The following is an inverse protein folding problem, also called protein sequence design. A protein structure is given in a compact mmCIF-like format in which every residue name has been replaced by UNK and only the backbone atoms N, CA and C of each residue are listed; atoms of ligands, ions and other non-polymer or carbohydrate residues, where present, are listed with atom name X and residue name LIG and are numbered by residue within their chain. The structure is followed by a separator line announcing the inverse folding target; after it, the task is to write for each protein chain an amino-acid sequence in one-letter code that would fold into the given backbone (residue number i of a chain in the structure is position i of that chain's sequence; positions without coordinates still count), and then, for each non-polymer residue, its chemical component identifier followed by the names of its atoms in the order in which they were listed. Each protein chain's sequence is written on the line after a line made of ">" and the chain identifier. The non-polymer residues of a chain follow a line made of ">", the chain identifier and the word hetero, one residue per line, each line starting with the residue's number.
data_IF_981742279998
#
_entry.id   IF_981742279998
#
_cell.length_a   1.000
_cell.length_b   1.000
_cell.length_c   1.000
_cell.angle_alpha   90.00
_cell.angle_beta   90.00
_cell.angle_gamma   90.00
#
_symmetry.space_group_name_H-M   'P 1'
#
loop_
_entity.id
_entity.type
_entity.pdbx_description
1 polymer ?
#
# COMPACT_ATOMS: atom_id res chain seq x y z
N UNK A 1 10.28 -18.42 6.56
CA UNK A 1 9.72 -19.25 5.93
C UNK A 1 10.19 -20.00 4.39
N UNK A 2 10.99 -21.14 4.78
CA UNK A 2 10.85 -21.58 3.68
C UNK A 2 10.16 -21.64 2.37
N UNK A 3 10.10 -21.08 1.43
CA UNK A 3 9.66 -21.41 -0.11
C UNK A 3 9.46 -22.89 -0.64
N UNK A 4 8.61 -23.85 -1.44
CA UNK A 4 8.25 -24.72 -1.59
C UNK A 4 8.32 -24.86 -3.14
N UNK A 5 8.51 -23.32 -3.91
CA UNK A 5 8.47 -22.81 -5.11
C UNK A 5 9.92 -23.23 -5.79
N UNK A 6 10.25 -24.45 -6.83
CA UNK A 6 11.00 -24.50 -7.75
C UNK A 6 11.14 -23.83 -8.94
N UNK A 7 12.32 -24.05 -9.76
CA UNK A 7 12.15 -23.63 -11.29
C UNK A 7 11.46 -24.97 -11.58
N UNK A 8 10.77 -24.70 -12.78
CA UNK A 8 10.42 -25.98 -13.60
C UNK A 8 11.60 -26.38 -14.29
N UNK A 9 11.87 -28.50 -14.08
CA UNK A 9 13.23 -28.85 -14.67
C UNK A 9 12.39 -29.78 -15.79
N UNK A 10 11.11 -30.25 -16.32
CA UNK A 10 10.72 -30.63 -17.04
C UNK A 10 10.95 -30.19 -18.79
N UNK A 11 10.80 -31.05 -19.76
CA UNK A 11 11.17 -31.01 -21.14
C UNK A 11 10.62 -29.52 -21.05
N UNK A 12 11.50 -28.55 -22.13
CA UNK A 12 11.00 -27.44 -22.73
C UNK A 12 11.70 -27.32 -23.90
N UNK A 13 10.79 -27.16 -25.02
CA UNK A 13 11.24 -27.31 -26.34
C UNK A 13 10.60 -25.92 -27.13
N UNK A 14 11.73 -25.03 -27.79
CA UNK A 14 11.63 -24.49 -28.63
C UNK A 14 10.36 -24.26 -29.28
N UNK A 15 9.01 -22.94 -29.44
CA UNK A 15 8.10 -22.99 -29.50
C UNK A 15 8.04 -22.85 -30.90
N UNK A 16 8.80 -22.08 -31.61
CA UNK A 16 9.05 -22.13 -32.82
C UNK A 16 8.81 -23.76 -33.35
N UNK A 17 10.00 -24.03 -33.15
CA UNK A 17 11.07 -25.42 -33.79
C UNK A 17 9.65 -26.29 -33.67
N UNK A 18 8.67 -26.62 -32.57
CA UNK A 18 7.68 -27.59 -32.34
C UNK A 18 7.05 -27.34 -33.32
N UNK A 19 6.58 -25.58 -33.44
CA UNK A 19 5.12 -25.14 -34.24
C UNK A 19 5.70 -25.89 -35.69
N UNK A 20 7.30 -25.66 -36.18
CA UNK A 20 7.56 -26.47 -37.57
C UNK A 20 7.24 -27.38 -37.86
N UNK A 21 7.54 -28.21 -36.76
CA UNK A 21 7.43 -29.76 -36.04
C UNK A 21 6.07 -30.06 -36.48
N UNK A 22 5.00 -29.80 -35.98
CA UNK A 22 3.80 -30.19 -36.12
C UNK A 22 2.98 -29.51 -37.33
N UNK A 23 3.36 -28.80 -37.75
CA UNK A 23 2.70 -27.98 -39.27
C UNK A 23 3.37 -29.17 -40.19
N UNK A 24 4.53 -29.74 -40.24
CA UNK A 24 5.09 -30.64 -41.17
C UNK A 24 3.93 -32.28 -40.72
N UNK A 25 4.14 -32.65 -39.55
CA UNK A 25 3.51 -33.57 -39.08
C UNK A 25 1.89 -33.56 -39.58
N UNK A 26 0.99 -32.29 -39.41
CA UNK A 26 -0.62 -32.20 -39.71
C UNK A 26 -0.47 -32.00 -41.62
N UNK A 27 0.66 -31.16 -42.22
CA UNK A 27 0.55 -32.02 -43.45
C UNK A 27 0.57 -32.96 -44.18
N UNK A 28 1.59 -33.64 -43.66
CA UNK A 28 2.16 -35.33 -43.73
C UNK A 28 1.12 -35.94 -44.09
N UNK A 29 0.30 -36.27 -42.35
CA UNK A 29 -1.07 -37.00 -42.40
C UNK A 29 -2.20 -36.59 -43.27
N UNK A 30 -2.34 -35.63 -43.45
CA UNK A 30 -3.04 -35.03 -44.79
C UNK A 30 -2.69 -35.60 -45.73
N UNK A 31 -1.65 -35.52 -46.42
CA UNK A 31 -1.16 -36.14 -47.65
C UNK A 31 -1.73 -37.82 -47.71
N UNK A 32 -0.52 -37.98 -46.95
CA UNK A 32 -0.94 -39.62 -46.49
C UNK A 32 -2.49 -40.13 -47.10
N UNK A 33 -3.28 -39.02 -46.15
CA UNK A 33 -4.81 -39.39 -46.23
C UNK A 33 -5.11 -39.14 -48.08
N UNK A 34 -4.63 -38.51 -48.54
CA UNK A 34 -5.55 -38.02 -49.81
C UNK A 34 -4.64 -39.31 -50.59
N UNK A 35 -3.47 -39.41 -50.50
CA UNK A 35 -2.36 -40.13 -51.61
C UNK A 35 -3.34 -41.88 -51.23
N UNK A 36 -3.82 -41.93 -50.16
CA UNK A 36 -4.90 -43.52 -49.43
C UNK A 36 -5.94 -43.59 -50.15
N UNK A 37 -6.55 -42.42 -50.27
CA UNK A 37 -7.25 -42.47 -51.27
C UNK A 37 -7.79 -42.47 -52.84
N UNK A 38 -6.57 -41.73 -53.17
CA UNK A 38 -6.02 -42.10 -54.78
C UNK A 38 -6.15 -43.11 -55.16
N UNK A 39 -4.97 -43.93 -54.37
CA UNK A 39 -3.97 -45.57 -54.87
C UNK A 39 -4.96 -46.54 -54.33
N UNK A 40 -6.05 -46.07 -53.44
CA UNK A 40 -7.42 -47.70 -52.51
C UNK A 40 -6.05 -48.09 -51.80
N UNK A 41 -5.21 -47.73 -50.92
CA UNK A 41 -4.17 -48.34 -49.93
C UNK A 41 -4.67 -48.02 -48.66
N UNK A 42 -3.95 -48.76 -47.67
CA UNK A 42 -4.67 -48.68 -46.50
C UNK A 42 -3.77 -47.40 -46.21
N UNK A 43 -2.75 -46.71 -46.50
CA UNK A 43 -2.26 -45.83 -46.03
C UNK A 43 -3.17 -44.61 -44.99
N UNK A 44 -4.45 -44.73 -44.92
CA UNK A 44 -5.27 -43.83 -44.30
C UNK A 44 -5.27 -44.14 -42.61
N UNK A 45 -4.49 -45.37 -42.52
CA UNK A 45 -4.50 -45.49 -41.18
C UNK A 45 -3.32 -44.75 -40.39
N UNK A 46 -2.58 -44.75 -41.02
CA UNK A 46 -1.44 -44.54 -40.47
C UNK A 46 -1.24 -42.99 -40.57
N UNK A 47 -1.85 -42.31 -41.55
CA UNK A 47 -2.25 -40.98 -41.68
C UNK A 47 -2.84 -40.28 -40.71
N UNK A 48 -4.16 -41.13 -40.52
CA UNK A 48 -5.33 -40.89 -39.27
C UNK A 48 -4.68 -40.28 -37.88
N UNK A 49 -3.63 -41.62 -37.39
CA UNK A 49 -3.04 -41.92 -36.42
C UNK A 49 -1.93 -40.74 -36.05
N UNK A 50 -0.98 -40.12 -37.12
CA UNK A 50 -0.09 -39.07 -37.02
C UNK A 50 -1.21 -37.65 -37.19
N UNK A 51 -2.12 -37.35 -37.51
CA UNK A 51 -2.99 -36.30 -37.68
C UNK A 51 -3.12 -36.30 -35.99
N UNK A 52 -4.09 -37.43 -35.27
CA UNK A 52 -4.56 -37.39 -33.81
C UNK A 52 -3.60 -36.84 -32.99
N UNK A 53 -2.32 -37.67 -33.53
CA UNK A 53 -1.09 -37.21 -32.88
C UNK A 53 -0.62 -36.06 -32.83
N UNK A 54 -0.68 -35.16 -33.66
CA UNK A 54 -0.41 -33.76 -34.07
C UNK A 54 -1.18 -32.33 -33.62
N UNK A 55 -2.79 -33.58 -33.57
CA UNK A 55 -3.67 -32.74 -32.87
C UNK A 55 -3.13 -32.09 -31.78
N UNK A 56 -3.17 -33.59 -30.61
CA UNK A 56 -2.66 -33.56 -29.58
C UNK A 56 -1.38 -32.82 -29.06
N UNK A 57 -0.28 -32.72 -30.10
CA UNK A 57 1.01 -31.62 -29.87
C UNK A 57 0.98 -30.42 -29.59
N UNK A 58 -0.22 -30.03 -30.59
CA UNK A 58 -0.87 -28.33 -30.16
C UNK A 58 -1.27 -28.04 -28.84
N UNK A 59 -1.66 -28.67 -28.59
CA UNK A 59 -2.37 -28.35 -27.22
C UNK A 59 -1.04 -28.00 -25.91
N UNK A 60 0.49 -28.52 -26.31
CA UNK A 60 1.35 -27.74 -25.73
C UNK A 60 2.14 -26.77 -26.15
N UNK A 61 1.61 -26.24 -26.52
CA UNK A 61 2.32 -24.34 -27.54
C UNK A 61 1.74 -23.29 -26.34
N UNK A 62 2.75 -23.03 -25.70
CA UNK A 62 2.57 -21.76 -24.55
C UNK A 62 3.42 -20.42 -24.62
N UNK A 63 2.59 -19.20 -24.81
CA UNK A 63 3.62 -18.28 -25.00
C UNK A 63 3.19 -18.18 -23.61
N UNK A 64 4.54 -17.13 -22.78
CA UNK A 64 5.24 -16.52 -21.66
C UNK A 64 5.12 -15.22 -22.07
N UNK A 65 4.74 -13.59 -21.00
CA UNK A 65 5.25 -12.44 -21.77
C UNK A 65 6.19 -12.12 -20.10
N UNK A 66 6.97 -11.10 -20.19
CA UNK A 66 7.91 -10.63 -19.27
C UNK A 66 6.98 -9.79 -17.99
N UNK A 67 7.72 -10.62 -16.97
CA UNK A 67 6.79 -10.75 -15.71
C UNK A 67 5.21 -11.20 -15.57
N UNK A 68 5.16 -12.76 -16.58
CA UNK A 68 4.27 -13.33 -16.56
C UNK A 68 5.37 -14.84 -15.94
N UNK A 69 4.65 -15.97 -15.37
CA UNK A 69 5.13 -16.65 -14.43
C UNK A 69 3.77 -18.02 -14.83
N UNK A 70 4.41 -19.28 -14.86
CA UNK A 70 3.45 -20.32 -15.42
C UNK A 70 3.52 -21.91 -14.23
N UNK A 71 2.85 -22.18 -13.43
CA UNK A 71 2.37 -23.07 -12.40
C UNK A 71 2.41 -24.20 -13.22
N UNK A 72 3.28 -25.05 -13.28
CA UNK A 72 3.12 -26.73 -13.73
C UNK A 72 2.56 -27.48 -12.61
N UNK A 73 1.94 -28.32 -13.37
CA UNK A 73 0.69 -29.36 -12.39
C UNK A 73 0.88 -30.54 -12.81
N UNK A 74 1.08 -31.72 -12.71
CA UNK A 74 0.71 -33.39 -13.00
C UNK A 74 0.23 -33.89 -12.56
N UNK A 75 -1.36 -34.12 -13.12
CA UNK A 75 -1.62 -35.14 -12.22
C UNK A 75 -1.96 -34.95 -10.38
N UNK A 76 -2.39 -33.37 -10.53
CA UNK A 76 -2.17 -33.09 -8.90
C UNK A 76 -0.73 -33.30 -8.21
N UNK A 77 0.04 -33.21 -9.20
CA UNK A 77 1.72 -33.12 -8.35
C UNK A 77 2.10 -31.82 -8.98
N UNK A 78 2.65 -30.98 -8.04
CA UNK A 78 3.39 -29.45 -8.42
C UNK A 78 4.76 -30.18 -9.08
N UNK A 79 5.17 -29.65 -10.00
CA UNK A 79 6.20 -29.89 -11.01
C UNK A 79 7.45 -28.82 -11.25
N UNK A 80 6.79 -27.51 -10.36
CA UNK A 80 7.88 -26.30 -10.51
C UNK A 80 7.13 -25.06 -11.14
N UNK A 81 7.84 -23.88 -11.31
CA UNK A 81 7.18 -22.67 -11.59
C UNK A 81 7.94 -22.30 -12.99
N UNK A 82 7.80 -22.16 -14.59
CA UNK A 82 8.29 -21.78 -15.33
C UNK A 82 8.13 -20.09 -15.18
N UNK A 83 9.14 -19.41 -15.09
CA UNK A 83 9.87 -18.09 -15.50
C UNK A 83 10.30 -17.58 -16.45
N UNK A 84 10.61 -18.37 -17.19
CA UNK A 84 11.29 -17.86 -18.73
C UNK A 84 10.68 -17.19 -19.72
N UNK A 85 10.71 -15.75 -20.21
CA UNK A 85 9.91 -15.59 -20.83
C UNK A 85 10.02 -16.36 -22.58
N UNK A 86 9.09 -16.50 -23.37
CA UNK A 86 9.27 -16.39 -24.91
C UNK A 86 8.15 -17.31 -24.83
N UNK A 87 8.07 -17.94 -25.87
CA UNK A 87 7.32 -19.39 -26.77
C UNK A 87 7.76 -20.63 -26.52
N UNK A 88 7.30 -21.43 -25.82
CA UNK A 88 7.82 -22.43 -25.44
C UNK A 88 6.69 -23.71 -25.81
N UNK A 89 7.07 -24.68 -26.25
CA UNK A 89 6.53 -26.20 -25.92
C UNK A 89 6.46 -27.07 -24.56
N UNK A 90 5.32 -27.51 -23.93
CA UNK A 90 5.34 -28.47 -22.89
C UNK A 90 4.67 -29.25 -22.80
N UNK A 91 4.32 -30.47 -22.16
CA UNK A 91 3.70 -31.72 -22.21
C UNK A 91 2.59 -31.14 -22.44
N UNK A 92 1.60 -31.38 -23.10
CA UNK A 92 0.09 -31.52 -22.95
C UNK A 92 -0.96 -31.76 -21.40
N UNK A 93 -0.31 -32.65 -21.16
CA UNK A 93 -0.70 -33.32 -20.17
C UNK A 93 -0.15 -32.21 -18.87
N UNK A 94 0.57 -31.46 -18.66
CA UNK A 94 0.33 -30.28 -17.99
C UNK A 94 -0.77 -29.60 -17.49
N UNK A 95 -1.51 -29.55 -16.47
CA UNK A 95 -2.13 -28.48 -16.20
C UNK A 95 -1.72 -26.85 -15.85
N UNK A 96 -1.38 -26.18 -16.62
CA UNK A 96 -0.74 -25.15 -16.42
C UNK A 96 -1.10 -23.95 -15.70
N UNK A 97 -0.82 -22.98 -15.09
CA UNK A 97 -1.83 -22.29 -14.11
C UNK A 97 -0.92 -20.52 -14.59
N UNK A 98 -1.34 -19.96 -15.13
CA UNK A 98 -0.74 -18.32 -15.50
C UNK A 98 -0.85 -17.08 -14.59
N UNK A 99 0.29 -16.72 -13.89
CA UNK A 99 0.27 -15.77 -12.89
C UNK A 99 1.04 -14.67 -13.54
N UNK A 100 0.76 -13.38 -12.88
CA UNK A 100 1.27 -11.71 -13.16
C UNK A 100 2.10 -11.41 -12.25
N UNK A 101 3.49 -11.65 -12.27
CA UNK A 101 4.20 -11.46 -11.50
C UNK A 101 4.70 -9.44 -11.83
N UNK A 102 3.67 -8.51 -12.37
CA UNK A 102 3.82 -7.23 -12.02
C UNK A 102 3.22 -6.86 -11.06
N UNK A 103 3.95 -5.71 -10.61
CA UNK A 103 3.32 -4.99 -9.20
C UNK A 103 2.14 -4.25 -9.94
N UNK A 104 0.96 -4.20 -8.79
CA UNK A 104 -0.28 -3.90 -8.99
C UNK A 104 -0.36 -2.47 -7.69
N UNK A 105 -1.15 -1.82 -8.39
CA UNK A 105 -1.39 -0.25 -7.34
C UNK A 105 -3.01 -0.79 -6.85
N UNK A 106 -3.57 -0.82 -5.52
CA UNK A 106 -4.53 -0.87 -5.09
C UNK A 106 -4.94 0.57 -4.16
N UNK A 107 -5.60 0.94 -4.40
CA UNK A 107 -6.20 2.09 -3.53
C UNK A 107 -7.28 1.54 -2.80
N UNK A 108 -7.23 1.54 -1.27
CA UNK A 108 -8.17 1.06 0.12
C UNK A 108 -8.85 2.22 -0.18
N UNK A 109 -10.38 2.06 0.13
CA UNK A 109 -11.49 3.63 0.17
C UNK A 109 -11.62 3.91 1.85
N UNK A 110 -11.31 4.62 2.31
CA UNK A 110 -11.31 4.96 3.97
C UNK A 110 -12.39 4.50 4.44
N UNK A 111 -11.20 3.27 5.80
CA UNK A 111 -12.26 3.00 6.88
C UNK A 111 -12.75 3.40 7.96
N UNK A 112 -13.75 3.36 8.90
CA UNK A 112 -13.77 3.90 10.26
C UNK A 112 -12.82 3.01 11.50
N UNK A 113 -11.92 3.65 11.72
CA UNK A 113 -11.28 2.66 12.89
C UNK A 113 -11.12 3.57 14.44
N UNK A 114 -10.35 3.22 15.17
CA UNK A 114 -10.37 3.91 16.20
C UNK A 114 -8.91 4.01 16.53
N UNK A 115 -8.58 5.33 16.78
CA UNK A 115 -7.01 5.87 17.20
C UNK A 115 -6.63 5.57 19.00
N UNK A 116 -5.39 5.07 19.23
CA UNK A 116 -4.82 5.16 19.97
C UNK A 116 -5.49 5.33 21.70
N UNK A 117 -6.22 6.78 21.58
CA UNK A 117 -6.94 7.71 22.41
C UNK A 117 -8.67 7.18 22.41
N UNK A 118 -9.06 6.89 21.34
CA UNK A 118 -10.32 5.99 21.26
C UNK A 118 -11.50 6.85 20.12
N UNK A 119 -10.46 7.60 19.66
CA UNK A 119 -11.40 8.96 18.67
C UNK A 119 -11.62 8.12 17.30
N UNK A 120 -12.75 8.03 16.95
CA UNK A 120 -13.28 7.60 15.54
C UNK A 120 -12.30 8.36 14.02
N UNK A 121 -11.76 7.91 13.89
CA UNK A 121 -10.83 8.41 12.12
C UNK A 121 -11.48 7.51 11.41
N UNK A 122 -11.35 8.29 10.45
CA UNK A 122 -11.40 7.72 8.88
C UNK A 122 -9.79 7.47 8.46
N UNK A 123 -9.27 6.62 7.73
CA UNK A 123 -8.21 6.37 7.50
C UNK A 123 -7.99 5.19 5.78
N UNK A 124 -7.16 5.89 5.19
CA UNK A 124 -7.51 5.31 3.46
C UNK A 124 -6.06 4.95 2.79
N UNK A 125 -5.28 3.88 2.56
CA UNK A 125 -3.99 3.31 2.25
C UNK A 125 -3.94 3.55 0.73
N UNK A 126 -3.06 3.22 0.33
CA UNK A 126 -2.51 3.11 -1.16
C UNK A 126 -1.19 1.89 -1.12
N UNK A 127 -1.46 0.99 -1.62
CA UNK A 127 -0.88 -0.05 -1.61
C UNK A 127 0.01 -0.33 -2.78
N UNK A 128 1.05 -0.83 -2.99
CA UNK A 128 2.27 -1.30 -4.19
C UNK A 128 2.38 -2.94 -4.00
N UNK A 129 1.77 -3.53 -4.58
CA UNK A 129 2.12 -5.59 -4.34
C UNK A 129 2.17 -5.88 -5.54
N UNK A 130 2.78 -6.91 -5.16
CA UNK A 130 3.26 -7.98 -6.37
C UNK A 130 3.67 -9.59 -5.49
N UNK A 131 3.13 -10.74 -6.56
CA UNK A 131 3.28 -12.14 -6.16
C UNK A 131 5.01 -12.07 -6.24
N UNK A 132 5.21 -12.65 -4.78
CA UNK A 132 6.79 -13.31 -5.13
C UNK A 132 7.12 -14.66 -4.72
N UNK A 133 5.98 -15.49 -4.41
CA UNK A 133 6.30 -17.28 -4.11
C UNK A 133 4.86 -17.90 -4.85
N UNK A 134 4.62 -17.91 -6.02
CA UNK A 134 3.68 -18.82 -6.66
C UNK A 134 3.18 -19.99 -6.49
N UNK A 135 3.87 -20.67 -5.82
CA UNK A 135 3.66 -22.10 -5.01
C UNK A 135 2.18 -21.63 -3.92
N UNK A 136 2.71 -20.59 -3.04
CA UNK A 136 1.70 -20.22 -2.10
C UNK A 136 0.67 -19.78 -2.78
N UNK A 137 0.30 -18.97 -3.54
CA UNK A 137 -0.20 -18.04 -4.03
C UNK A 137 -0.99 -19.17 -4.51
N UNK A 138 -0.88 -20.30 -5.34
CA UNK A 138 -1.75 -21.37 -6.22
C UNK A 138 -2.01 -22.49 -4.84
N UNK A 139 -1.23 -22.51 -3.57
CA UNK A 139 -1.64 -24.21 -3.52
C UNK A 139 -2.41 -23.89 -1.57
N UNK A 140 -1.94 -22.52 -0.89
CA UNK A 140 -1.64 -22.92 -0.07
C UNK A 140 -3.02 -21.34 0.42
N UNK A 141 -3.49 -21.21 -0.35
CA UNK A 141 -4.73 -19.99 -0.21
C UNK A 141 -5.82 -20.49 -1.34
N UNK A 142 -6.82 -20.78 -0.78
CA UNK A 142 -8.02 -20.60 -1.95
C UNK A 142 -8.67 -19.65 -2.80
N UNK A 143 -7.99 -18.95 -3.95
CA UNK A 143 -8.74 -18.16 -4.21
C UNK A 143 -9.92 -18.12 -4.65
N UNK A 144 -10.50 -19.39 -4.89
CA UNK A 144 -12.09 -19.23 -5.00
C UNK A 144 -13.32 -18.71 -3.85
N UNK A 145 -12.65 -19.05 -2.30
CA UNK A 145 -13.39 -18.92 -1.01
C UNK A 145 -13.15 -17.06 -1.48
N UNK A 146 -12.41 -16.28 -1.81
CA UNK A 146 -11.65 -15.18 -1.61
C UNK A 146 -13.20 -14.22 -2.34
N UNK A 147 -12.92 -14.70 -3.49
CA UNK A 147 -13.86 -14.30 -4.44
C UNK A 147 -15.30 -13.95 -4.42
N UNK A 148 -16.05 -13.14 -4.05
CA UNK A 148 -17.34 -12.61 -3.40
C UNK A 148 -17.56 -12.04 -5.03
N UNK A 149 -17.76 -12.97 -6.21
CA UNK A 149 -18.15 -12.51 -7.71
C UNK A 149 -19.53 -13.17 -7.94
N UNK A 150 -20.35 -12.72 -8.59
CA UNK A 150 -21.57 -12.85 -8.75
C UNK A 150 -21.98 -13.80 -9.53
N UNK A 151 -20.21 -14.44 -10.00
CA UNK A 151 -20.12 -15.40 -11.59
C UNK A 151 -19.18 -16.31 -11.00
N UNK A 152 -19.12 -17.24 -10.15
CA UNK A 152 -18.11 -18.27 -9.54
C UNK A 152 -17.37 -18.99 -10.78
N UNK A 153 -17.92 -18.99 -11.80
CA UNK A 153 -17.27 -19.74 -13.42
C UNK A 153 -16.17 -19.14 -14.02
N UNK A 154 -16.17 -17.66 -13.83
CA UNK A 154 -14.89 -17.01 -14.46
C UNK A 154 -14.12 -16.75 -13.64
N UNK A 155 -13.72 -17.47 -12.23
CA UNK A 155 -12.31 -17.02 -11.29
C UNK A 155 -11.61 -17.38 -11.69
N UNK A 156 -11.40 -19.10 -12.17
CA UNK A 156 -10.35 -20.26 -12.32
C UNK A 156 -9.73 -20.01 -13.47
N UNK A 157 -10.52 -19.81 -14.29
CA UNK A 157 -9.63 -19.58 -15.88
C UNK A 157 -8.75 -18.71 -16.37
N UNK A 158 -9.39 -17.67 -16.31
CA UNK A 158 -8.17 -16.34 -16.58
C UNK A 158 -7.35 -15.54 -15.59
N UNK A 159 -6.40 -15.24 -15.99
CA UNK A 159 -5.13 -15.03 -15.23
C UNK A 159 -5.79 -13.09 -14.22
N UNK A 160 -6.83 -12.20 -14.94
CA UNK A 160 -7.41 -11.43 -14.24
C UNK A 160 -7.89 -12.13 -13.87
N UNK A 161 -8.77 -12.85 -13.66
CA UNK A 161 -9.66 -13.71 -12.39
C UNK A 161 -9.16 -14.07 -10.92
N UNK A 162 -8.09 -14.82 -11.47
CA UNK A 162 -7.14 -14.88 -10.17
C UNK A 162 -6.19 -13.75 -9.86
N UNK A 163 -5.93 -12.71 -10.35
CA UNK A 163 -5.39 -11.28 -9.78
C UNK A 163 -6.47 -11.18 -8.76
N UNK A 164 -7.63 -10.27 -9.68
CA UNK A 164 -8.65 -9.98 -8.93
C UNK A 164 -8.76 -10.81 -7.42
N UNK A 165 -9.00 -11.51 -6.96
CA UNK A 165 -9.11 -12.94 -5.85
C UNK A 165 -8.09 -12.95 -4.95
N UNK A 166 -6.77 -12.28 -5.37
CA UNK A 166 -5.41 -11.32 -4.56
C UNK A 166 -5.83 -10.41 -4.37
N UNK A 167 -6.32 -9.41 -5.30
CA UNK A 167 -6.62 -8.30 -4.84
C UNK A 167 -7.20 -8.29 -3.78
N UNK A 168 -8.51 -8.80 -3.61
CA UNK A 168 -9.57 -8.50 -2.68
C UNK A 168 -9.31 -9.04 -1.35
N UNK A 169 -8.30 -10.27 -1.62
CA UNK A 169 -7.43 -10.84 -0.18
C UNK A 169 -6.59 -10.01 0.83
N UNK A 170 -5.93 -9.37 -0.18
CA UNK A 170 -5.10 -8.23 0.13
C UNK A 170 -6.12 -6.97 0.36
N UNK A 171 -6.87 -6.67 0.25
CA UNK A 171 -8.14 -5.44 0.71
C UNK A 171 -8.57 -5.74 1.86
N UNK A 172 -9.04 -7.00 2.15
CA UNK A 172 -9.53 -7.48 3.22
C UNK A 172 -8.16 -7.52 4.60
N UNK A 173 -6.93 -8.07 4.11
CA UNK A 173 -5.86 -8.19 5.08
C UNK A 173 -5.28 -6.64 5.28
N UNK A 174 -5.58 -5.67 4.55
CA UNK A 174 -5.06 -4.33 4.59
C UNK A 174 -6.25 -3.40 5.91
N UNK A 175 -7.76 -3.93 5.57
CA UNK A 175 -8.24 -3.20 6.68
C UNK A 175 -8.04 -3.93 7.93
N UNK A 176 -7.36 -5.06 8.18
CA UNK A 176 -6.85 -5.66 9.63
C UNK A 176 -5.82 -5.14 9.95
N UNK A 177 -4.69 -4.71 9.00
CA UNK A 177 -3.37 -4.38 9.35
C UNK A 177 -3.85 -2.57 10.17
N UNK A 178 -4.29 -2.08 8.77
CA UNK A 178 -4.87 -0.63 9.10
C UNK A 178 -5.04 -0.28 10.67
N UNK A 179 -6.77 -1.06 10.71
CA UNK A 179 -7.02 -1.28 12.75
C UNK A 179 -6.06 -1.58 13.25
N UNK A 180 -5.30 -2.26 13.14
CA UNK A 180 -4.34 -2.74 13.90
C UNK A 180 -3.26 -1.38 14.26
N UNK A 181 -2.56 -0.68 13.02
CA UNK A 181 -2.00 -0.12 13.17
C UNK A 181 -2.20 1.70 13.65
N UNK A 182 -3.31 1.49 12.98
CA UNK A 182 -4.46 2.62 13.95
C UNK A 182 -4.70 3.26 15.33
N UNK A 183 -4.79 2.14 15.43
CA UNK A 183 -4.82 1.74 17.13
C UNK A 183 -3.53 2.06 18.27
N UNK A 184 -2.67 2.30 17.66
CA UNK A 184 -1.50 2.35 18.30
C UNK A 184 -0.79 4.05 18.55
N UNK A 185 -1.84 4.22 17.36
CA UNK A 185 -1.12 5.92 17.33
C UNK A 185 -2.23 7.03 17.77
N UNK A 186 -2.01 7.83 18.59
CA UNK A 186 -2.98 8.80 18.58
C UNK A 186 -2.82 9.44 17.22
N UNK A 187 -4.23 10.28 16.85
CA UNK A 187 -4.39 10.93 15.36
C UNK A 187 -3.62 12.27 15.58
N UNK A 188 -3.09 12.97 16.68
CA UNK A 188 -2.71 14.13 16.76
C UNK A 188 -2.32 14.19 18.32
N UNK A 189 -0.99 15.36 18.58
CA UNK A 189 -0.42 15.30 19.68
C UNK A 189 -1.25 16.23 20.56
N UNK A 190 -1.90 16.53 21.46
CA UNK A 190 -3.10 17.31 21.82
C UNK A 190 -2.61 18.15 22.76
N UNK A 191 -1.54 16.81 23.83
CA UNK A 191 -0.34 17.46 24.42
C UNK A 191 1.05 18.08 24.16
N UNK A 192 1.16 19.30 24.48
CA UNK A 192 2.58 20.01 23.73
C UNK A 192 3.84 19.19 24.49
N UNK A 193 3.70 18.66 25.57
CA UNK A 193 4.84 17.92 26.37
C UNK A 193 5.04 16.18 26.34
N UNK A 194 4.56 15.99 24.70
CA UNK A 194 4.96 14.30 24.41
C UNK A 194 5.55 14.46 23.42
N UNK A 195 6.85 14.14 22.98
CA UNK A 195 7.72 14.03 21.32
C UNK A 195 7.07 12.32 21.41
N UNK A 196 5.72 12.23 21.23
CA UNK A 196 4.72 11.18 21.04
C UNK A 196 4.96 10.64 19.19
N UNK A 197 5.00 10.00 18.38
CA UNK A 197 4.55 9.91 17.32
C UNK A 197 3.23 9.60 16.61
N UNK A 198 2.99 10.34 15.98
CA UNK A 198 1.06 10.59 15.98
C UNK A 198 1.26 10.12 14.58
N UNK A 199 0.06 9.85 13.89
CA UNK A 199 -0.31 9.23 13.13
C UNK A 199 -0.43 10.55 12.16
N UNK A 200 -0.80 11.69 11.98
CA UNK A 200 -0.46 13.12 11.24
C UNK A 200 0.93 14.03 11.03
N UNK A 201 1.68 13.05 11.71
CA UNK A 201 3.07 14.01 12.78
C UNK A 201 4.04 12.57 12.03
N UNK A 202 4.22 11.38 12.31
CA UNK A 202 4.91 10.49 11.76
C UNK A 202 4.92 9.76 10.77
N UNK A 203 4.40 10.28 9.68
CA UNK A 203 4.08 9.36 7.97
C UNK A 203 4.83 8.68 7.39
N UNK A 204 6.75 8.13 7.49
CA UNK A 204 7.65 7.76 7.13
C UNK A 204 7.60 6.28 8.19
N UNK A 205 7.27 6.42 9.70
CA UNK A 205 7.35 5.57 10.16
C UNK A 205 6.21 4.73 10.37
N UNK A 206 5.16 5.24 10.33
CA UNK A 206 4.16 4.82 10.61
C UNK A 206 4.18 3.70 9.22
N UNK A 207 4.10 4.56 7.53
CA UNK A 207 3.94 3.39 6.81
C UNK A 207 5.25 2.45 6.57
N UNK A 208 6.37 2.58 7.14
CA UNK A 208 7.38 1.71 7.39
C UNK A 208 6.88 0.12 8.75
N UNK A 209 6.10 0.66 9.35
CA UNK A 209 5.04 -0.12 10.40
C UNK A 209 3.58 -0.83 9.72
N UNK A 210 3.02 -0.21 9.17
CA UNK A 210 2.12 -0.96 8.05
C UNK A 210 2.35 -1.30 7.12
N UNK A 211 3.86 -1.11 6.06
CA UNK A 211 4.64 -2.30 5.44
C UNK A 211 4.76 -3.35 6.13
N UNK A 212 5.57 -3.47 7.42
CA UNK A 212 5.84 -4.44 7.63
C UNK A 212 4.68 -5.21 8.38
N UNK A 213 3.89 -4.94 9.06
CA UNK A 213 2.64 -5.28 9.28
C UNK A 213 1.73 -6.05 7.99
N UNK A 214 1.44 -5.83 7.02
CA UNK A 214 1.17 -6.14 5.65
C UNK A 214 1.86 -7.33 5.20
N UNK A 215 3.61 -7.13 5.20
CA UNK A 215 4.33 -8.33 4.42
C UNK A 215 4.40 -9.26 5.82
N UNK A 216 4.37 -9.31 6.62
CA UNK A 216 4.00 -10.58 7.85
C UNK A 216 2.62 -11.39 7.24
N UNK A 217 1.35 -10.25 7.39
CA UNK A 217 -0.12 -10.93 6.96
C UNK A 217 -0.22 -11.52 5.51
N UNK A 218 0.36 -11.00 4.57
CA UNK A 218 0.49 -11.24 3.42
C UNK A 218 1.39 -12.62 3.09
N UNK A 219 2.22 -12.57 3.54
CA UNK A 219 3.96 -13.48 3.33
C UNK A 219 3.08 -15.23 3.29
N UNK A 220 1.79 -15.50 4.35
CA UNK A 220 1.44 -16.51 4.07
C UNK A 220 0.47 -16.74 2.60
N UNK A 221 0.11 -15.42 1.72
CA UNK A 221 -0.31 -15.92 0.21
C UNK A 221 0.84 -15.53 -0.91
N UNK A 222 2.22 -15.48 -0.40
CA UNK A 222 3.54 -15.19 -1.06
C UNK A 222 3.17 -13.92 -1.82
N UNK A 223 2.44 -12.64 -1.13
CA UNK A 223 2.44 -11.60 -1.77
C UNK A 223 3.06 -10.83 -1.13
N UNK A 224 4.13 -9.95 -1.55
CA UNK A 224 5.22 -9.04 -1.27
C UNK A 224 4.61 -7.60 -1.15
N UNK A 225 4.92 -6.61 -0.56
CA UNK A 225 4.35 -5.42 -0.71
C UNK A 225 5.34 -4.50 -0.59
N UNK A 226 5.30 -3.69 -1.65
CA UNK A 226 6.57 -3.00 -2.37
C UNK A 226 6.26 -1.50 -1.67
N UNK A 227 5.34 -1.35 -1.54
CA UNK A 227 5.29 0.26 -0.83
C UNK A 227 3.71 0.26 -0.02
N UNK A 228 3.77 1.24 1.11
CA UNK A 228 2.15 1.43 1.97
C UNK A 228 2.15 2.35 2.12
N UNK A 229 1.29 3.15 1.64
CA UNK A 229 1.28 4.97 1.83
C UNK A 229 -0.15 5.40 2.44
N UNK A 230 -0.45 5.78 3.47
CA UNK A 230 -1.83 6.29 4.37
C UNK A 230 -1.94 7.39 3.05
N UNK A 231 -2.81 7.77 2.62
CA UNK A 231 -3.33 8.24 1.54
C UNK A 231 -4.51 9.41 2.02
N UNK A 232 -5.15 8.83 3.15
CA UNK A 232 -6.47 9.64 3.44
C UNK A 232 -6.56 9.44 4.87
N UNK A 233 -6.20 10.38 5.72
CA UNK A 233 -6.84 10.86 7.21
C UNK A 233 -7.35 11.74 7.53
N UNK A 234 -8.91 11.54 7.83
CA UNK A 234 -9.12 12.59 8.93
C UNK A 234 -9.97 12.08 10.16
N UNK A 235 -10.42 13.08 11.01
CA UNK A 235 -11.41 12.64 12.24
C UNK A 235 -12.66 12.14 11.26
N UNK A 236 -13.95 11.25 11.68
CA UNK A 236 -14.83 10.41 11.58
C UNK A 236 -15.85 12.01 11.34
N UNK A 237 -16.84 11.71 10.68
CA UNK A 237 -18.11 13.31 10.68
C UNK A 237 -18.63 13.29 11.64
N UNK A 238 -18.73 12.54 13.06
CA UNK A 238 -19.47 12.52 14.03
C UNK A 238 -18.96 13.51 15.10
N UNK A 239 -17.42 13.09 14.88
CA UNK A 239 -16.36 14.19 15.93
C UNK A 239 -15.84 15.11 15.30
N UNK A 240 -16.07 15.74 14.21
CA UNK A 240 -14.84 16.58 13.14
C UNK A 240 -15.20 17.71 13.67
N UNK A 241 -15.89 18.29 13.70
CA UNK A 241 -16.58 19.40 14.39
C UNK A 241 -16.00 19.75 15.89
N UNK A 242 -16.45 18.96 16.60
CA UNK A 242 -15.83 18.58 18.30
C UNK A 242 -14.48 19.07 18.29
N UNK A 243 -13.62 18.08 17.49
CA UNK A 243 -12.41 18.16 17.33
C UNK A 243 -11.58 19.27 16.82
N UNK A 244 -12.64 19.90 16.19
CA UNK A 244 -11.87 21.70 14.94
C UNK A 244 -11.80 22.25 16.79
N UNK A 245 -13.20 22.45 16.93
CA UNK A 245 -13.08 23.58 18.37
C UNK A 245 -12.17 22.93 19.41
N UNK A 246 -11.83 22.05 19.93
CA UNK A 246 -10.71 21.41 20.32
C UNK A 246 -9.54 21.91 20.45
N UNK A 247 -9.60 21.77 18.89
CA UNK A 247 -7.72 22.18 17.93
C UNK A 247 -7.81 23.92 18.24
N UNK A 248 -8.81 24.47 17.57
CA UNK A 248 -8.68 26.15 18.05
C UNK A 248 -8.79 26.35 19.60
N UNK A 249 -8.89 26.11 20.61
CA UNK A 249 -9.44 26.31 21.83
C UNK A 249 -7.74 25.66 22.43
N UNK A 250 -6.64 24.53 21.92
CA UNK A 250 -5.21 24.69 22.39
C UNK A 250 -4.51 25.50 21.50
N UNK A 251 -5.04 26.05 20.15
CA UNK A 251 -4.26 26.56 19.73
C UNK A 251 -4.00 28.18 20.04
N UNK A 252 -5.25 28.60 20.40
CA UNK A 252 -5.53 29.73 21.36
C UNK A 252 -4.74 29.81 22.59
N UNK A 253 -4.69 29.35 23.73
CA UNK A 253 -3.55 28.68 24.76
C UNK A 253 -2.37 29.38 24.58
N UNK A 254 -1.99 28.34 24.04
CA UNK A 254 -0.75 27.90 23.23
C UNK A 254 -0.02 29.23 22.42
N UNK A 255 -0.99 30.12 21.42
CA UNK A 255 -0.59 31.45 21.01
C UNK A 255 -0.81 32.22 22.50
N UNK A 256 -1.63 32.56 23.47
CA UNK A 256 -1.30 33.52 24.58
C UNK A 256 -0.41 33.07 25.34
N UNK A 257 0.39 32.16 25.14
CA UNK A 257 1.31 30.94 26.37
C UNK A 257 2.62 32.06 25.91
N UNK A 258 2.86 32.10 24.13
CA UNK A 258 3.94 32.37 23.39
C UNK A 258 4.46 33.76 23.77
N UNK A 259 2.92 34.48 23.98
CA UNK A 259 2.33 36.26 23.81
C UNK A 259 3.06 36.71 25.13
N UNK A 260 2.94 35.94 26.49
CA UNK A 260 3.05 36.14 27.53
C UNK A 260 4.43 35.70 27.81
N UNK A 261 5.53 34.98 27.04
CA UNK A 261 6.97 34.30 27.27
C UNK A 261 7.55 35.67 26.46
N UNK A 262 7.51 35.74 25.36
CA UNK A 262 7.58 37.11 24.37
C UNK A 262 6.95 38.02 25.23
N UNK A 263 6.42 38.40 26.06
CA UNK A 263 6.20 40.07 26.50
C UNK A 263 6.76 39.42 27.99
N UNK A 264 7.01 38.98 28.38
CA UNK A 264 7.78 39.07 30.02
C UNK A 264 9.43 39.06 29.67
N UNK A 265 9.87 37.56 28.04
CA UNK A 265 11.58 38.32 27.75
C UNK A 265 11.47 39.63 27.09
N UNK A 266 10.70 40.49 26.70
CA UNK A 266 10.83 42.04 25.98
C UNK A 266 10.70 42.69 27.50
N UNK A 267 10.16 42.82 28.87
CA UNK A 267 10.22 43.39 29.61
C UNK A 267 11.48 43.14 30.14
N UNK A 268 11.85 42.36 30.91
CA UNK A 268 13.19 41.85 30.87
C UNK A 268 14.19 42.69 30.41
N UNK A 269 14.30 42.38 28.97
CA UNK A 269 15.52 42.86 28.45
C UNK A 269 14.91 44.80 28.13
N UNK A 270 14.55 45.51 28.52
CA UNK A 270 13.89 46.63 28.68
C UNK A 270 14.43 47.23 30.11
N UNK A 271 14.59 46.67 30.93
CA UNK A 271 14.87 46.53 32.60
C UNK A 271 16.11 46.94 32.62
N UNK A 272 16.94 45.31 31.78
CA UNK A 272 17.92 45.03 31.82
C UNK A 272 18.82 46.54 30.98
N UNK A 273 18.54 47.19 30.02
CA UNK A 273 18.93 47.91 29.01
C UNK A 273 19.09 49.16 29.94
N UNK A 274 17.95 49.47 29.78
CA UNK A 274 17.78 50.73 31.07
C UNK A 274 18.56 51.10 32.35
N UNK A 275 18.99 49.76 32.95
CA UNK A 275 19.77 49.98 34.14
C UNK A 275 21.27 49.71 33.49
N UNK A 276 21.94 49.48 32.71
CA UNK A 276 23.16 49.28 31.72
C UNK A 276 23.33 50.59 31.14
N UNK A 277 22.33 51.12 30.90
CA UNK A 277 22.86 51.96 30.27
C UNK A 277 22.69 53.86 30.84
N UNK A 278 22.28 53.25 32.62
CA UNK A 278 22.04 54.41 33.30
C UNK A 278 21.01 55.57 32.97
N UNK A 279 20.26 55.31 31.92
CA UNK A 279 18.86 56.28 31.75
C UNK A 279 18.27 56.77 32.76
N UNK A 280 17.92 55.83 33.54
CA UNK A 280 16.82 56.17 34.84
C UNK A 280 17.35 55.45 35.66
N UNK A 281 17.16 55.44 37.10
CA UNK A 281 17.53 54.57 38.59
C UNK A 281 15.83 54.66 38.48
N UNK A 282 15.87 53.15 39.07
CA UNK A 282 14.52 52.95 39.23
C UNK A 282 14.24 51.89 40.25
N UNK A 283 13.34 52.35 41.38
CA UNK A 283 13.50 52.09 42.79
C UNK A 283 12.54 50.92 42.07
N UNK A 284 12.50 50.08 43.67
CA UNK A 284 11.48 48.66 42.93
C UNK A 284 10.22 48.62 42.74
N UNK A 285 9.46 49.64 43.32
CA UNK A 285 7.91 49.97 43.28
C UNK A 285 7.65 50.34 41.97
N UNK A 286 8.64 51.15 41.04
CA UNK A 286 8.94 52.05 40.23
C UNK A 286 8.86 51.04 38.90
N UNK A 287 9.92 50.10 39.25
CA UNK A 287 9.89 48.98 38.42
C UNK A 287 8.72 48.13 38.24
N UNK A 288 8.19 47.37 39.11
CA UNK A 288 7.13 46.93 39.77
C UNK A 288 5.78 47.65 38.79
N UNK A 289 5.87 48.86 39.00
CA UNK A 289 4.56 49.92 38.09
C UNK A 289 4.72 49.49 36.55
N UNK A 290 6.12 50.02 36.28
CA UNK A 290 6.36 49.70 34.95
C UNK A 290 6.64 48.37 34.17
N UNK A 291 6.31 47.33 34.93
CA UNK A 291 6.59 45.89 34.47
C UNK A 291 4.57 45.41 34.48
N UNK A 292 3.80 45.97 35.39
CA UNK A 292 2.78 45.74 34.86
C UNK A 292 1.81 46.25 33.78
N UNK A 293 2.62 47.45 33.53
CA UNK A 293 1.80 48.53 32.33
C UNK A 293 2.41 48.22 31.47
N UNK A 294 3.72 47.54 30.81
CA UNK A 294 4.23 47.14 29.63
C UNK A 294 3.30 45.97 29.40
N UNK A 295 3.13 44.59 30.76
CA UNK A 295 3.10 43.34 30.42
C UNK A 295 1.53 43.75 29.68
N UNK A 296 0.49 44.82 30.03
CA UNK A 296 -0.73 45.03 29.78
C UNK A 296 -0.66 45.41 28.32
N UNK A 297 0.32 46.14 28.46
CA UNK A 297 0.28 46.56 26.65
C UNK A 297 0.49 45.57 26.14
N UNK A 298 1.36 44.66 26.06
CA UNK A 298 1.86 43.60 25.36
C UNK A 298 1.48 42.48 25.26
N UNK A 299 0.39 41.79 26.30
CA UNK A 299 -0.31 40.66 26.09
C UNK A 299 -1.93 41.34 25.95
N UNK A 300 -2.25 42.46 25.68
CA UNK A 300 -3.35 42.92 25.12
C UNK A 300 -3.87 42.52 24.02
N UNK A 301 -5.04 42.20 23.55
CA UNK A 301 -5.64 42.08 22.23
C UNK A 301 -5.79 43.32 21.37
N UNK A 302 -6.36 44.57 22.27
CA UNK A 302 -6.49 46.10 21.94
C UNK A 302 -5.68 46.71 21.25
N UNK A 303 -5.24 47.38 20.75
CA UNK A 303 -4.26 48.77 20.46
C UNK A 303 -4.51 49.44 21.83
N UNK A 304 -3.35 49.63 22.55
CA UNK A 304 -3.33 50.55 23.81
C UNK A 304 -3.44 51.82 23.32
N UNK A 305 -4.41 52.60 23.55
CA UNK A 305 -4.47 54.02 23.27
C UNK A 305 -3.63 54.78 24.20
N UNK A 306 -2.40 55.29 24.03
CA UNK A 306 -1.63 56.12 25.09
C UNK A 306 -2.53 57.72 25.44
N UNK A 307 -2.88 57.54 26.79
CA UNK A 307 -3.83 58.96 27.42
C UNK A 307 -2.32 59.78 28.04
N UNK A 308 -1.77 60.80 27.38
CA UNK A 308 -1.16 61.70 27.96
C UNK A 308 -1.53 62.78 28.98
N UNK A 309 -0.62 62.16 29.91
CA UNK A 309 -1.52 63.25 31.35
C UNK A 309 -0.53 64.58 31.26
N UNK A 310 -1.02 65.27 30.73
CA UNK A 310 -0.15 66.87 30.74
C UNK A 310 -0.32 67.81 31.43
N UNK A 311 -1.00 67.34 33.12
CA UNK A 311 -1.22 67.80 34.19
C UNK A 311 -0.66 67.61 35.04
N UNK A 312 0.47 66.93 35.91
CA UNK A 312 1.24 67.00 36.90
C UNK A 312 3.13 66.63 36.69
N UNK A 313 3.60 66.92 35.98
CA UNK A 313 4.47 67.30 36.56
C UNK A 313 5.14 68.23 37.07
N UNK A 314 4.64 68.63 37.85
CA UNK A 314 5.24 69.54 39.22
C UNK A 314 4.31 68.77 40.07
N UNK A 315 4.88 68.42 41.22
CA UNK A 315 5.51 68.59 42.34
C UNK A 315 6.26 67.19 43.06
#
# INVERSE_FOLDING_TARGET
>A
METKEFAFKGLTINGFLMLCINLILTLGGIALIVLSIINENLLFIPGGIILILSLFLWGGLIKLEPNETLVMVFFGKYKGTLTRTGFFWVNPFLTTKKLSLRSRNLDIDPIKVNDKTGNPIMIGVMLVWKLKDTYRAMFEIDSQTIAKTDNPATVGTNVSGVMRAFEHFVRIQSDAALRQVAGQYAYDDTDSNHQEITLRGGGDEINQELEAKLDERLAMAGIEIVEARINYLAYAPEIAAVMLRRQQASAIITAREKIVEGAVSMVKMALDKLSNEEIVELDDDKKAAMVSNLLVVLCGDDTAQPVVNTGTLNH
#
